data_IF_533266751212
#
_entry.id   IF_533266751212
#
_cell.length_a   1.000
_cell.length_b   1.000
_cell.length_c   1.000
_cell.angle_alpha   90.00
_cell.angle_beta   90.00
_cell.angle_gamma   90.00
#
_symmetry.space_group_name_H-M   'P 1'
#
loop_
_entity.id
_entity.type
_entity.pdbx_description
1 polymer ?
#
# COMPACT_ATOMS: atom_id res chain seq x y z
N UNK A 1 31.33 -28.70 9.98
CA UNK A 1 30.41 -29.39 9.86
C UNK A 1 28.96 -28.52 10.32
N UNK A 2 27.84 -28.14 9.18
CA UNK A 2 27.02 -27.66 9.51
C UNK A 2 26.02 -28.66 9.27
N UNK A 3 25.03 -28.54 10.45
CA UNK A 3 23.77 -29.72 9.98
C UNK A 3 23.05 -28.76 9.22
N UNK A 4 22.41 -29.36 8.47
CA UNK A 4 21.63 -29.17 7.36
C UNK A 4 20.15 -29.83 7.66
N UNK A 5 19.13 -29.23 7.96
CA UNK A 5 18.01 -29.99 7.90
C UNK A 5 17.23 -29.93 7.20
N UNK A 6 16.21 -30.73 6.40
CA UNK A 6 15.56 -30.56 5.09
C UNK A 6 14.01 -30.23 5.45
N UNK A 7 13.87 -29.74 4.13
CA UNK A 7 12.68 -29.07 4.46
C UNK A 7 11.38 -30.29 3.91
N UNK A 8 10.53 -30.77 4.38
CA UNK A 8 9.72 -31.69 3.91
C UNK A 8 8.20 -31.29 3.68
N UNK A 9 7.85 -30.83 2.28
CA UNK A 9 7.14 -30.79 1.57
C UNK A 9 7.28 -31.35 -0.30
N UNK A 10 7.18 -32.80 -0.22
CA UNK A 10 6.95 -32.77 -1.97
C UNK A 10 6.78 -34.54 -1.19
N UNK A 11 5.37 -34.61 -1.86
CA UNK A 11 4.82 -35.67 -2.75
C UNK A 11 3.19 -35.68 -2.84
N UNK A 12 3.36 -36.23 -4.36
CA UNK A 12 1.64 -36.01 -4.77
C UNK A 12 1.84 -37.49 -4.55
N UNK A 13 0.23 -37.93 -4.64
CA UNK A 13 -0.23 -38.96 -5.80
C UNK A 13 -1.71 -38.74 -5.33
N UNK A 14 -2.74 -38.95 -6.72
CA UNK A 14 -3.90 -38.84 -6.83
C UNK A 14 -4.32 -39.98 -6.75
N UNK A 15 -5.68 -40.54 -5.74
CA UNK A 15 -5.89 -41.91 -5.68
C UNK A 15 -8.22 -41.19 -5.63
N UNK A 16 -8.55 -41.17 -7.07
CA UNK A 16 -9.97 -41.51 -6.99
C UNK A 16 -10.37 -42.64 -6.23
N UNK A 17 -11.23 -42.24 -5.06
CA UNK A 17 -12.31 -43.12 -4.11
C UNK A 17 -13.74 -42.62 -4.55
N UNK A 18 -14.22 -43.39 -5.61
CA UNK A 18 -15.84 -43.18 -5.89
C UNK A 18 -16.25 -43.79 -4.45
N UNK A 19 -17.29 -43.57 -3.36
CA UNK A 19 -18.10 -44.08 -2.39
C UNK A 19 -19.39 -43.73 -3.00
N UNK A 20 -20.31 -44.39 -2.75
CA UNK A 20 -21.67 -44.11 -3.20
C UNK A 20 -22.39 -43.65 -2.29
N UNK A 21 -23.60 -43.22 -2.46
CA UNK A 21 -24.18 -42.86 -1.72
C UNK A 21 -25.38 -43.52 -0.17
N UNK A 22 -25.45 -43.10 0.72
CA UNK A 22 -26.32 -43.26 1.76
C UNK A 22 -25.63 -43.31 3.58
N UNK A 23 -26.00 -41.97 4.24
CA UNK A 23 -26.08 -42.00 5.45
C UNK A 23 -26.88 -40.34 5.77
N UNK A 24 -28.27 -40.74 5.83
CA UNK A 24 -28.81 -39.66 6.40
C UNK A 24 -28.19 -39.41 7.84
N UNK A 25 -27.78 -37.90 7.76
CA UNK A 25 -27.14 -37.56 8.81
C UNK A 25 -27.80 -35.90 8.91
N UNK A 26 -29.10 -36.34 10.34
CA UNK A 26 -29.92 -35.08 10.66
C UNK A 26 -28.99 -34.04 11.41
N UNK A 27 -28.38 -32.80 10.34
CA UNK A 27 -27.19 -32.09 11.22
C UNK A 27 -28.62 -30.96 11.81
N UNK A 28 -29.31 -31.25 12.53
CA UNK A 28 -29.84 -29.87 13.46
C UNK A 28 -28.56 -28.90 13.87
N UNK A 29 -29.44 -27.79 12.96
CA UNK A 29 -29.26 -26.93 12.97
C UNK A 29 -29.67 -26.46 14.55
N UNK A 30 -28.11 -26.17 15.22
CA UNK A 30 -28.80 -25.39 16.56
C UNK A 30 -28.82 -24.01 16.14
N UNK A 31 -29.85 -23.46 16.23
CA UNK A 31 -30.01 -22.18 16.40
C UNK A 31 -29.46 -21.11 17.33
N UNK A 32 -28.68 -20.73 16.95
CA UNK A 32 -27.64 -19.69 18.05
C UNK A 32 -28.61 -18.72 18.51
N UNK A 33 -29.14 -19.15 19.28
CA UNK A 33 -29.86 -17.61 19.97
C UNK A 33 -28.94 -16.88 20.10
N UNK A 34 -29.00 -15.67 19.45
CA UNK A 34 -27.79 -14.23 20.05
C UNK A 34 -28.71 -13.48 21.07
N UNK A 35 -28.27 -13.61 22.25
CA UNK A 35 -29.22 -12.97 23.28
C UNK A 35 -28.95 -11.57 23.24
N UNK A 36 -29.69 -10.71 23.19
CA UNK A 36 -29.75 -9.33 22.95
C UNK A 36 -28.68 -8.50 23.87
N UNK A 37 -28.73 -7.42 23.43
CA UNK A 37 -27.61 -6.73 23.97
C UNK A 37 -28.08 -5.53 24.66
N UNK A 38 -28.30 -4.96 25.48
CA UNK A 38 -29.03 -3.49 26.18
C UNK A 38 -27.95 -2.46 26.81
N UNK A 39 -27.68 -1.44 25.71
CA UNK A 39 -26.85 -0.19 26.33
C UNK A 39 -27.77 0.91 27.63
N UNK A 40 -27.09 1.22 28.68
CA UNK A 40 -27.51 2.09 29.53
C UNK A 40 -27.32 3.20 28.92
N UNK A 41 -27.67 4.18 28.51
CA UNK A 41 -27.56 5.74 27.34
C UNK A 41 -26.70 6.76 28.99
N UNK A 42 -26.91 6.39 29.88
CA UNK A 42 -26.46 7.25 31.00
C UNK A 42 -25.11 6.78 31.66
N UNK A 43 -24.76 5.66 31.65
CA UNK A 43 -23.41 5.23 32.09
C UNK A 43 -22.81 3.87 31.39
N UNK A 44 -23.54 3.85 30.40
CA UNK A 44 -22.84 3.05 29.02
C UNK A 44 -22.66 1.21 29.52
N UNK A 45 -23.07 1.01 30.77
CA UNK A 45 -23.13 -0.25 31.39
C UNK A 45 -23.90 -1.50 29.98
N UNK A 46 -23.84 -2.27 30.04
CA UNK A 46 -24.11 -3.64 28.98
C UNK A 46 -24.68 -4.76 29.41
N UNK A 47 -26.20 -5.18 29.72
CA UNK A 47 -26.96 -6.31 29.37
C UNK A 47 -27.16 -7.02 28.54
N UNK A 48 -26.88 -8.56 29.33
CA UNK A 48 -26.94 -9.14 28.19
C UNK A 48 -28.86 -9.92 28.51
N UNK A 49 -29.42 -10.09 27.69
CA UNK A 49 -30.70 -10.82 27.99
C UNK A 49 -31.78 -10.37 26.64
N UNK A 50 -33.08 -11.28 26.57
CA UNK A 50 -33.92 -10.92 25.79
C UNK A 50 -34.72 -9.39 26.08
N UNK A 51 -34.57 -8.27 27.30
CA UNK A 51 -35.33 -7.49 27.69
C UNK A 51 -34.05 -6.63 28.73
N UNK A 52 -34.45 -5.10 28.08
CA UNK A 52 -33.52 -4.10 29.16
C UNK A 52 -34.13 -4.98 30.40
N UNK A 53 -33.27 -4.37 31.66
CA UNK A 53 -33.19 -4.93 33.20
C UNK A 53 -34.35 -3.83 33.44
N UNK A 54 -34.78 -4.46 34.11
CA UNK A 54 -35.76 -2.83 35.18
C UNK A 54 -35.06 -2.06 35.77
N UNK A 55 -33.92 -2.16 36.26
CA UNK A 55 -33.05 -1.20 36.60
C UNK A 55 -31.62 -0.96 36.38
N UNK A 56 -30.99 -0.04 35.84
CA UNK A 56 -29.01 -0.19 36.09
C UNK A 56 -28.43 -0.69 37.08
N UNK A 57 -27.73 -1.53 37.39
CA UNK A 57 -27.21 -2.10 38.22
C UNK A 57 -25.91 -1.10 38.95
N UNK A 58 -25.70 -0.48 37.80
CA UNK A 58 -24.87 1.05 38.30
C UNK A 58 -25.22 2.00 38.57
N UNK A 59 -25.84 2.73 37.64
CA UNK A 59 -26.07 3.96 37.95
C UNK A 59 -28.04 4.18 38.60
N UNK A 60 -28.26 2.89 38.64
CA UNK A 60 -29.74 2.72 38.90
C UNK A 60 -30.61 3.25 38.33
N UNK A 61 -30.33 4.06 36.92
CA UNK A 61 -31.81 4.24 36.29
C UNK A 61 -32.66 3.28 35.71
N UNK A 62 -34.24 3.69 35.08
CA UNK A 62 -34.47 2.67 34.74
C UNK A 62 -34.68 1.91 33.42
N UNK A 63 -35.57 0.83 32.99
CA UNK A 63 -35.30 0.22 31.80
C UNK A 63 -35.56 1.22 30.66
N UNK A 64 -36.38 2.58 30.67
CA UNK A 64 -36.25 3.58 29.86
C UNK A 64 -35.14 3.96 29.44
N UNK A 65 -34.24 3.71 30.05
CA UNK A 65 -32.24 4.54 30.03
C UNK A 65 -31.77 3.58 29.04
N UNK A 66 -32.62 2.11 28.78
CA UNK A 66 -31.82 1.31 27.70
C UNK A 66 -31.96 1.25 26.14
N UNK A 67 -30.80 1.28 25.28
CA UNK A 67 -31.20 1.22 24.17
C UNK A 67 -30.73 0.01 23.95
N UNK A 68 -31.06 -1.22 23.08
CA UNK A 68 -30.85 -2.36 22.12
C UNK A 68 -29.71 -1.76 21.41
N UNK A 69 -28.73 -2.76 21.49
CA UNK A 69 -27.44 -2.54 20.75
C UNK A 69 -27.51 -3.98 19.63
N UNK A 70 -28.98 -2.92 18.32
CA UNK A 70 -28.43 -4.21 17.43
C UNK A 70 -27.04 -3.87 16.92
N UNK A 71 -26.37 -5.36 16.84
CA UNK A 71 -24.92 -5.32 15.96
C UNK A 71 -25.11 -4.88 14.30
N UNK A 72 -24.82 -4.09 13.81
CA UNK A 72 -25.19 -4.06 12.38
C UNK A 72 -24.67 -4.83 11.55
N UNK A 73 -24.26 -6.09 11.25
CA UNK A 73 -23.77 -6.76 10.42
C UNK A 73 -23.65 -6.25 9.17
N UNK A 74 -22.95 -5.30 8.71
CA UNK A 74 -22.91 -4.62 7.69
C UNK A 74 -21.36 -4.06 7.41
N UNK A 75 -20.83 -3.43 6.63
CA UNK A 75 -19.30 -3.36 6.50
C UNK A 75 -19.42 -1.76 6.37
N UNK A 76 -18.45 -1.49 7.48
CA UNK A 76 -18.61 0.22 8.27
C UNK A 76 -18.67 1.09 6.99
N UNK A 77 -19.48 2.52 7.26
CA UNK A 77 -19.88 3.35 6.16
C UNK A 77 -18.90 4.76 6.93
N UNK A 78 -17.81 4.88 6.20
CA UNK A 78 -17.28 6.13 6.50
C UNK A 78 -17.83 7.42 6.35
N UNK A 79 -17.39 9.05 6.54
CA UNK A 79 -18.75 9.80 6.67
C UNK A 79 -17.63 10.19 5.24
N UNK A 80 -16.38 10.26 4.99
CA UNK A 80 -15.34 10.07 4.10
C UNK A 80 -14.42 9.43 3.97
N UNK A 81 -14.20 9.39 2.75
CA UNK A 81 -12.93 8.18 2.07
C UNK A 81 -12.13 8.48 1.26
N UNK A 82 -10.45 8.08 1.36
CA UNK A 82 -9.93 8.80 0.41
C UNK A 82 -9.53 7.98 -0.81
N UNK A 83 -9.78 9.04 -1.84
CA UNK A 83 -9.74 8.86 -3.36
C UNK A 83 -9.23 9.02 -3.90
N UNK A 84 -8.42 8.30 -4.74
CA UNK A 84 -7.57 8.33 -5.72
C UNK A 84 -7.72 9.09 -7.11
N UNK A 85 -7.66 10.66 -7.49
CA UNK A 85 -7.81 10.83 -9.03
C UNK A 85 -9.18 11.67 -8.91
N UNK A 86 -9.22 12.52 -7.70
CA UNK A 86 -10.14 13.69 -7.20
C UNK A 86 -9.99 14.48 -8.03
N UNK A 87 -9.02 15.14 -8.92
CA UNK A 87 -8.68 15.97 -10.18
C UNK A 87 -9.83 15.39 -11.24
N UNK A 88 -9.68 14.36 -11.58
CA UNK A 88 -10.41 14.13 -12.76
C UNK A 88 -11.57 15.01 -12.56
N UNK A 89 -11.74 15.68 -13.93
CA UNK A 89 -12.83 16.22 -14.67
C UNK A 89 -12.68 17.92 -13.51
N UNK A 90 -11.54 18.02 -12.85
CA UNK A 90 -11.85 19.73 -12.70
C UNK A 90 -11.18 20.57 -13.80
N UNK A 91 -11.29 21.91 -13.57
CA UNK A 91 -11.13 22.86 -14.93
C UNK A 91 -9.70 22.87 -15.16
N UNK A 92 -9.43 22.97 -16.11
CA UNK A 92 -7.84 22.00 -17.45
C UNK A 92 -7.20 23.36 -16.38
N UNK A 93 -6.74 24.50 -16.23
CA UNK A 93 -5.99 25.32 -15.63
C UNK A 93 -5.37 24.86 -13.97
N UNK A 94 -6.62 24.10 -13.18
CA UNK A 94 -6.39 23.57 -12.48
C UNK A 94 -5.51 22.27 -12.35
N UNK A 95 -5.76 21.43 -12.90
CA UNK A 95 -5.34 20.20 -13.95
C UNK A 95 -3.87 20.52 -13.86
N UNK A 96 -3.90 21.04 -14.72
CA UNK A 96 -2.78 21.75 -15.80
C UNK A 96 -1.58 21.93 -14.49
N UNK A 97 -2.11 22.81 -13.90
CA UNK A 97 -1.19 23.72 -12.55
C UNK A 97 -0.68 22.47 -11.89
N UNK A 98 -1.60 21.18 -11.10
CA UNK A 98 -0.94 20.29 -10.55
C UNK A 98 0.12 19.25 -11.24
N UNK A 99 -0.04 19.35 -13.03
CA UNK A 99 0.76 18.08 -13.61
C UNK A 99 1.97 19.20 -13.40
N UNK A 100 1.86 20.02 -13.70
CA UNK A 100 3.39 21.42 -13.74
C UNK A 100 3.88 21.33 -12.73
N UNK A 101 3.29 20.97 -11.08
CA UNK A 101 3.81 21.42 -9.81
C UNK A 101 4.34 19.92 -9.44
N UNK A 102 3.56 18.51 -9.82
CA UNK A 102 3.91 17.15 -9.71
C UNK A 102 5.67 17.03 -10.46
N UNK A 103 6.09 17.60 -11.74
CA UNK A 103 7.18 17.67 -12.74
C UNK A 103 7.83 18.82 -11.97
N UNK A 104 7.53 19.55 -11.19
CA UNK A 104 8.32 20.74 -10.41
C UNK A 104 8.82 19.95 -9.25
N UNK A 105 8.21 19.26 -8.28
CA UNK A 105 8.27 18.78 -7.07
C UNK A 105 9.44 17.44 -7.42
N UNK A 106 9.04 16.79 -8.54
CA UNK A 106 10.14 15.52 -8.84
C UNK A 106 11.84 15.93 -9.08
N UNK A 107 11.35 17.24 -9.72
CA UNK A 107 12.72 17.43 -10.53
C UNK A 107 13.23 17.99 -9.18
N UNK A 108 12.87 18.92 -8.11
CA UNK A 108 13.30 19.43 -6.84
C UNK A 108 14.10 18.32 -6.11
N UNK A 109 13.34 16.98 -5.79
CA UNK A 109 14.03 15.87 -4.88
C UNK A 109 15.29 15.28 -5.58
N UNK A 110 15.73 15.54 -6.94
CA UNK A 110 17.20 14.95 -7.81
C UNK A 110 17.69 16.36 -7.58
N UNK A 111 17.49 17.64 -7.45
CA UNK A 111 18.53 18.58 -7.29
C UNK A 111 18.75 18.76 -6.12
N UNK A 112 18.02 18.80 -5.18
CA UNK A 112 18.46 19.38 -3.78
C UNK A 112 19.03 17.86 -3.02
N UNK A 113 19.19 16.67 -3.55
CA UNK A 113 19.59 15.48 -2.98
C UNK A 113 21.29 15.79 -3.64
N UNK A 114 21.81 16.18 -5.31
CA UNK A 114 22.58 16.83 -5.23
C UNK A 114 23.58 18.32 -4.99
N UNK A 115 22.45 19.19 -4.51
CA UNK A 115 23.17 20.26 -3.81
C UNK A 115 23.53 19.72 -2.71
N UNK A 116 22.87 19.07 -1.61
CA UNK A 116 23.45 17.97 -0.80
C UNK A 116 25.00 17.66 -0.90
N UNK A 117 25.11 16.77 -1.48
CA UNK A 117 26.27 15.99 -1.74
C UNK A 117 27.22 17.58 -1.75
N UNK A 118 26.74 18.62 -2.65
CA UNK A 118 27.64 19.50 -3.07
C UNK A 118 27.98 20.39 -1.98
N UNK A 119 26.77 20.91 -1.14
CA UNK A 119 27.30 21.36 0.21
C UNK A 119 28.38 20.40 1.20
N UNK A 120 28.36 19.15 1.14
CA UNK A 120 28.99 17.97 2.22
C UNK A 120 30.11 17.90 1.89
N UNK A 121 30.63 18.21 0.82
CA UNK A 121 31.98 18.30 -0.21
C UNK A 121 32.76 19.65 0.33
N UNK A 122 32.00 20.84 0.29
CA UNK A 122 32.29 22.22 0.32
C UNK A 122 32.18 22.22 1.80
N UNK A 123 32.18 21.39 2.38
CA UNK A 123 32.18 21.28 4.13
C UNK A 123 31.14 22.35 5.11
N UNK A 124 30.05 22.07 4.03
CA UNK A 124 28.94 22.36 4.85
C UNK A 124 27.72 21.63 5.75
N UNK A 125 28.17 20.61 6.60
CA UNK A 125 26.87 19.37 6.86
C UNK A 125 25.86 19.77 7.07
N UNK A 126 25.78 21.13 8.07
CA UNK A 126 24.27 22.10 8.39
C UNK A 126 23.56 22.29 7.36
N UNK A 127 23.98 22.92 5.99
CA UNK A 127 23.40 23.11 5.05
C UNK A 127 23.17 21.35 3.96
N UNK A 128 23.77 20.63 4.02
CA UNK A 128 23.41 19.47 3.35
C UNK A 128 22.78 18.32 3.93
N UNK A 129 22.37 18.15 5.09
CA UNK A 129 21.35 17.71 5.84
C UNK A 129 20.10 18.83 5.55
N UNK A 130 19.99 20.17 5.64
CA UNK A 130 18.29 20.78 5.46
C UNK A 130 18.12 20.43 3.95
N UNK A 131 19.02 20.28 2.83
CA UNK A 131 18.09 19.60 1.61
C UNK A 131 18.20 18.52 1.74
N UNK A 132 18.90 17.11 2.38
CA UNK A 132 18.39 15.99 2.13
C UNK A 132 16.82 16.58 3.01
N UNK A 133 16.54 16.40 3.91
CA UNK A 133 15.44 16.91 4.35
C UNK A 133 14.30 17.56 3.69
N UNK A 134 14.44 18.91 2.54
CA UNK A 134 13.48 18.82 2.04
C UNK A 134 13.29 18.42 0.94
N UNK A 135 14.35 17.56 0.60
CA UNK A 135 14.24 16.65 -0.62
C UNK A 135 12.68 15.33 -0.75
N UNK A 136 12.63 15.25 0.72
CA UNK A 136 11.82 14.38 1.33
C UNK A 136 10.54 15.13 1.21
N UNK A 137 10.24 16.57 1.91
CA UNK A 137 9.50 16.91 1.87
C UNK A 137 9.18 17.43 0.22
N UNK A 138 9.88 17.53 -0.96
CA UNK A 138 8.65 17.72 -2.15
C UNK A 138 8.95 16.21 -2.36
N UNK A 139 9.33 15.10 -2.47
CA UNK A 139 9.01 13.60 -2.68
C UNK A 139 7.78 13.37 -2.39
N UNK A 140 7.41 13.88 -0.53
CA UNK A 140 6.07 13.88 -0.45
C UNK A 140 4.58 15.10 -0.74
N UNK A 141 5.15 16.13 -1.10
CA UNK A 141 4.25 16.71 -2.08
C UNK A 141 4.39 16.04 -3.40
N UNK A 142 5.06 15.66 -4.32
CA UNK A 142 4.82 14.83 -5.62
C UNK A 142 3.94 14.02 -4.77
N UNK A 143 3.93 12.88 -4.01
CA UNK A 143 3.63 11.91 -3.64
C UNK A 143 1.89 11.88 -4.01
N UNK A 144 1.54 13.27 -3.02
CA UNK A 144 0.71 13.81 -3.08
C UNK A 144 -0.63 14.11 -3.98
N UNK A 145 -0.08 15.31 -4.72
CA UNK A 145 0.03 15.78 -6.32
C UNK A 145 -0.41 14.58 -7.34
N UNK A 146 0.55 13.11 -7.30
CA UNK A 146 0.23 12.15 -8.25
C UNK A 146 -0.73 11.21 -7.73
N UNK A 147 -1.25 11.39 -6.23
CA UNK A 147 -2.89 10.72 -5.80
C UNK A 147 -3.59 11.58 -6.52
N UNK A 148 -3.58 12.94 -6.19
CA UNK A 148 -5.16 13.77 -6.45
C UNK A 148 -5.06 13.93 -8.03
N UNK A 149 -4.14 13.37 -8.75
CA UNK A 149 -3.87 13.63 -10.49
C UNK A 149 -4.72 12.06 -10.62
N UNK A 150 -4.27 10.85 -10.00
CA UNK A 150 -4.55 9.59 -10.30
C UNK A 150 -4.38 9.20 -11.64
N UNK A 151 -3.43 9.74 -12.17
CA UNK A 151 -2.69 9.19 -13.49
C UNK A 151 -1.76 8.05 -13.56
N UNK A 152 -0.77 8.10 -12.29
CA UNK A 152 0.25 7.82 -12.15
C UNK A 152 0.37 6.54 -10.62
N UNK A 153 -1.06 6.12 -10.63
CA UNK A 153 -0.59 5.55 -9.41
C UNK A 153 -2.61 4.77 -9.49
N UNK A 154 -2.55 3.63 -9.13
CA UNK A 154 -3.73 2.32 -9.70
C UNK A 154 -3.46 1.37 -8.65
N UNK A 155 -4.05 0.84 -8.43
CA UNK A 155 -3.96 -0.65 -7.46
C UNK A 155 -3.10 -0.98 -7.65
N UNK A 156 -2.55 -1.90 -6.76
CA UNK A 156 -1.56 -2.42 -6.50
C UNK A 156 -0.47 -3.41 -7.64
N UNK A 157 -1.49 -4.40 -8.02
CA UNK A 157 -1.36 -5.39 -9.05
C UNK A 157 -0.37 -4.23 -10.17
N UNK A 158 -1.67 -3.59 -10.20
CA UNK A 158 -1.28 -2.84 -11.71
C UNK A 158 -0.04 -1.98 -11.86
N UNK A 159 0.33 -1.45 -10.63
CA UNK A 159 1.32 -0.56 -10.03
C UNK A 159 2.55 -1.23 -10.40
N UNK A 160 2.55 -2.71 -9.95
CA UNK A 160 3.88 -3.48 -9.92
C UNK A 160 3.49 -3.64 -11.94
N UNK A 161 3.01 -4.47 -12.31
CA UNK A 161 2.78 -4.83 -13.52
C UNK A 161 3.86 -3.63 -14.74
N UNK A 162 2.95 -2.16 -14.54
CA UNK A 162 3.40 -1.34 -14.94
C UNK A 162 4.94 -0.79 -14.88
N UNK A 163 5.22 -0.87 -13.58
CA UNK A 163 6.72 -0.55 -12.87
C UNK A 163 7.54 -1.49 -13.47
N UNK A 164 7.03 -2.83 -13.53
CA UNK A 164 8.37 -3.99 -13.85
C UNK A 164 9.09 -3.39 -15.06
N UNK A 165 7.42 -3.53 -16.36
CA UNK A 165 8.18 -3.25 -17.63
C UNK A 165 8.54 -1.71 -18.14
N UNK A 166 8.56 -0.76 -17.17
CA UNK A 166 9.04 0.36 -17.32
C UNK A 166 10.43 0.36 -16.55
N UNK A 167 10.88 -0.41 -16.03
CA UNK A 167 12.52 -0.54 -15.61
C UNK A 167 13.02 -1.32 -16.65
N UNK A 168 12.30 -2.29 -17.41
CA UNK A 168 12.92 -3.04 -18.35
C UNK A 168 13.33 -2.09 -19.77
N UNK A 169 12.32 -1.11 -19.93
CA UNK A 169 12.90 -0.15 -20.87
C UNK A 169 13.60 0.79 -20.32
N UNK A 170 13.63 1.09 -19.21
CA UNK A 170 14.45 2.54 -18.50
C UNK A 170 16.12 1.49 -18.32
N UNK A 171 15.91 0.48 -18.22
CA UNK A 171 17.29 -0.44 -17.93
C UNK A 171 17.84 -0.51 -19.90
N UNK A 172 17.21 -0.90 -20.55
CA UNK A 172 17.82 -0.67 -21.80
C UNK A 172 18.31 0.92 -22.52
N UNK A 173 17.21 1.67 -22.23
CA UNK A 173 17.79 3.00 -22.56
C UNK A 173 19.10 3.83 -21.99
N UNK A 174 18.98 3.30 -20.78
CA UNK A 174 20.29 4.04 -19.45
C UNK A 174 21.60 3.07 -20.31
N UNK A 175 21.39 1.67 -20.90
CA UNK A 175 22.36 0.70 -21.34
C UNK A 175 23.08 1.00 -22.24
N UNK A 176 21.86 1.44 -23.54
CA UNK A 176 22.59 2.17 -24.92
C UNK A 176 23.10 3.55 -24.35
N UNK A 177 22.92 4.40 -23.58
CA UNK A 177 23.31 5.78 -22.98
C UNK A 177 25.01 5.52 -22.74
N UNK A 178 24.79 4.51 -21.76
CA UNK A 178 26.20 4.10 -21.22
C UNK A 178 27.18 3.80 -22.69
N UNK A 179 26.96 2.95 -23.22
CA UNK A 179 27.42 2.45 -24.44
C UNK A 179 27.87 3.67 -25.42
N UNK A 180 26.77 4.50 -25.94
CA UNK A 180 27.39 5.80 -26.54
C UNK A 180 28.33 6.50 -25.42
N UNK A 181 28.47 6.68 -24.03
CA UNK A 181 29.29 7.51 -23.88
C UNK A 181 30.70 6.59 -23.33
N UNK A 182 30.74 5.41 -23.79
CA UNK A 182 31.94 4.69 -24.02
C UNK A 182 32.14 5.25 -25.21
N UNK A 183 31.60 5.51 -26.15
CA UNK A 183 32.66 5.42 -27.99
C UNK A 183 32.70 7.38 -27.69
N UNK A 184 32.54 8.18 -27.36
CA UNK A 184 32.76 9.13 -26.76
C UNK A 184 34.23 9.45 -25.79
N UNK A 185 34.35 8.17 -25.29
CA UNK A 185 35.71 8.45 -23.95
C UNK A 185 35.38 9.32 -22.80
N UNK A 186 33.80 8.88 -22.53
CA UNK A 186 33.39 9.95 -21.30
C UNK A 186 32.83 8.82 -20.45
N UNK A 187 34.22 8.75 -19.81
CA UNK A 187 33.93 7.47 -18.37
C UNK A 187 33.18 7.49 -17.31
N UNK A 188 33.47 8.49 -16.60
CA UNK A 188 32.67 8.83 -15.51
C UNK A 188 30.82 9.24 -15.98
N UNK A 189 30.49 9.16 -17.11
CA UNK A 189 29.34 9.11 -17.22
C UNK A 189 28.83 7.60 -17.65
N UNK A 190 29.82 7.54 -18.76
CA UNK A 190 29.82 5.48 -18.87
C UNK A 190 29.68 4.67 -17.58
N UNK A 191 30.41 5.24 -16.69
CA UNK A 191 30.12 4.51 -15.36
C UNK A 191 28.58 4.55 -14.55
N UNK A 192 28.73 6.05 -14.46
CA UNK A 192 27.30 6.37 -13.60
C UNK A 192 26.11 5.68 -14.25
N UNK A 193 25.52 5.70 -15.26
CA UNK A 193 24.61 5.47 -16.36
C UNK A 193 24.70 3.49 -16.55
N UNK A 194 26.03 3.25 -16.13
CA UNK A 194 26.04 1.75 -16.15
C UNK A 194 25.28 1.04 -15.01
N UNK A 195 26.02 1.85 -13.98
CA UNK A 195 25.67 1.44 -12.45
C UNK A 195 24.06 1.99 -12.40
N UNK A 196 23.63 2.47 -13.04
CA UNK A 196 21.88 2.98 -12.89
C UNK A 196 21.31 1.97 -13.79
N UNK A 197 21.61 1.43 -15.02
CA UNK A 197 21.10 0.53 -15.83
C UNK A 197 20.90 -0.46 -15.04
N UNK A 198 21.74 -1.06 -14.50
CA UNK A 198 21.80 -2.68 -13.12
C UNK A 198 21.11 -1.94 -12.11
N UNK A 199 20.79 -1.03 -11.62
CA UNK A 199 19.89 -0.78 -10.79
C UNK A 199 18.27 -0.71 -11.01
N UNK A 200 17.80 -0.45 -12.27
CA UNK A 200 17.05 -0.84 -13.45
C UNK A 200 16.51 -2.36 -13.21
N UNK A 201 17.49 -2.71 -13.87
CA UNK A 201 17.39 -3.78 -14.13
C UNK A 201 16.93 -4.77 -12.50
N UNK A 202 17.37 -4.44 -11.03
CA UNK A 202 17.21 -5.00 -10.24
C UNK A 202 16.31 -4.11 -9.97
N UNK A 203 15.42 -3.42 -9.69
CA UNK A 203 14.05 -2.85 -9.22
C UNK A 203 12.99 -3.67 -10.14
N UNK A 204 13.22 -3.71 -11.32
CA UNK A 204 12.32 -4.78 -12.21
C UNK A 204 12.05 -5.97 -11.50
N UNK A 205 13.77 -6.82 -11.77
CA UNK A 205 13.56 -8.17 -11.02
C UNK A 205 12.97 -8.04 -9.89
N UNK A 206 12.69 -7.05 -8.98
CA UNK A 206 11.97 -7.03 -7.48
C UNK A 206 10.51 -6.83 -7.98
N UNK A 207 10.11 -5.73 -8.73
CA UNK A 207 8.42 -6.24 -8.99
C UNK A 207 8.01 -7.11 -9.40
N UNK A 208 8.96 -7.71 -10.51
CA UNK A 208 8.44 -9.02 -11.06
C UNK A 208 8.43 -9.95 -9.66
N UNK A 209 9.08 -10.04 -8.82
CA UNK A 209 9.08 -11.47 -7.69
C UNK A 209 7.92 -10.80 -6.87
N UNK A 210 7.40 -9.49 -6.39
CA UNK A 210 6.83 -8.67 -5.74
C UNK A 210 5.11 -10.00 -7.07
N UNK A 211 4.93 -9.26 -7.86
CA UNK A 211 4.35 -9.42 -8.42
C UNK A 211 3.31 -11.27 -8.95
N UNK A 212 4.53 -11.90 -8.80
CA UNK A 212 4.93 -13.27 -9.20
C UNK A 212 4.11 -13.58 -7.53
N UNK A 213 4.20 -13.32 -6.90
CA UNK A 213 4.03 -13.79 -4.78
C UNK A 213 2.87 -13.39 -4.34
N UNK A 214 2.21 -12.15 -5.25
CA UNK A 214 0.94 -12.16 -4.65
C UNK A 214 0.05 -11.81 -5.61
N UNK A 215 0.47 -12.18 -7.07
CA UNK A 215 -0.86 -12.16 -7.95
C UNK A 215 -1.01 -13.18 -8.71
N UNK A 216 0.19 -14.08 -8.99
CA UNK A 216 0.55 -15.76 -10.26
C UNK A 216 0.20 -16.76 -8.86
#
# INVERSE_FOLDING_TARGET
IANYCPNPLQNSEKSLFLCSEKANNCITHKTITTMKKWKCTVCGYIHEGDSAPDKCPLCKVGADKFVEVVEQEGDLQFVDEHVIGVAKGVDEEVLQGLKDHFMGECTEVGMYLAMSRQADREGYPEVAEAFKRYAWEEAEHASKIAELIGEVVWDTKTNLYKRMNAEEGACEDKFRLAVLAKQENLDAIHDTIHEMAKDEARHGAGFQGLYNRYFK
#
